data_IF_659673966262
#
_entry.id   IF_659673966262
#
_cell.length_a   1.000
_cell.length_b   1.000
_cell.length_c   1.000
_cell.angle_alpha   90.00
_cell.angle_beta   90.00
_cell.angle_gamma   90.00
#
_symmetry.space_group_name_H-M   'P 1'
#
loop_
_entity.id
_entity.type
_entity.pdbx_description
1 polymer ?
#
# COMPACT_ATOMS: atom_id res chain seq x y z
N UNK A 1 -3.79 -20.84 -2.12
CA UNK A 1 -2.77 -19.91 -3.03
C UNK A 1 -2.71 -19.23 -2.06
N UNK A 2 -1.20 -18.97 -2.16
CA UNK A 2 -0.37 -17.89 -0.97
C UNK A 2 -0.32 -16.60 -1.60
N UNK A 3 -1.33 -15.81 -1.28
CA UNK A 3 -1.82 -14.62 -1.56
C UNK A 3 -0.70 -13.35 -0.67
N UNK A 4 0.37 -13.74 -0.71
CA UNK A 4 1.46 -13.02 0.11
C UNK A 4 2.24 -12.90 -0.96
N UNK A 5 3.50 -11.54 -1.06
CA UNK A 5 4.50 -11.27 -1.48
C UNK A 5 5.34 -12.47 -1.26
N UNK A 6 5.73 -12.98 -2.26
CA UNK A 6 7.00 -13.44 -2.41
C UNK A 6 7.95 -13.29 -1.57
N UNK A 7 9.16 -13.27 -0.60
CA UNK A 7 10.17 -13.11 -0.07
C UNK A 7 11.37 -13.53 -0.75
N UNK A 8 11.29 -12.41 -0.91
CA UNK A 8 12.98 -12.50 -2.86
C UNK A 8 13.87 -12.02 -1.41
N UNK A 9 15.25 -13.26 -0.63
CA UNK A 9 15.77 -12.35 -0.22
C UNK A 9 16.84 -11.00 -0.37
N UNK A 10 16.03 -9.80 0.42
CA UNK A 10 16.59 -8.93 0.01
C UNK A 10 17.91 -8.00 1.47
N UNK A 11 18.82 -8.65 0.98
CA UNK A 11 19.47 -8.27 1.43
C UNK A 11 20.38 -7.00 2.07
N UNK A 12 19.26 -6.37 3.08
CA UNK A 12 19.33 -5.07 3.51
C UNK A 12 20.94 -4.86 4.19
N UNK A 13 21.41 -3.60 3.48
CA UNK A 13 22.74 -3.20 4.09
C UNK A 13 22.25 -2.04 5.61
N UNK A 14 22.66 -2.41 6.79
CA UNK A 14 22.07 -1.70 7.17
C UNK A 14 23.21 -0.26 7.14
N UNK A 15 22.56 1.01 7.12
CA UNK A 15 22.84 1.95 7.52
C UNK A 15 21.91 2.99 8.57
N UNK A 16 23.12 3.33 9.55
CA UNK A 16 22.73 3.97 10.90
C UNK A 16 21.77 5.03 10.34
N UNK A 17 20.80 4.66 11.44
CA UNK A 17 19.80 6.22 11.31
C UNK A 17 20.23 7.02 12.79
N UNK A 18 20.36 8.58 12.22
CA UNK A 18 20.85 9.16 12.48
C UNK A 18 19.64 10.01 13.42
N UNK A 19 19.20 9.92 14.72
CA UNK A 19 18.26 10.63 15.03
C UNK A 19 18.67 12.39 14.77
N UNK A 20 17.88 13.44 13.90
CA UNK A 20 17.54 14.27 14.11
C UNK A 20 16.03 14.41 14.62
N UNK A 21 16.16 15.28 16.31
CA UNK A 21 15.19 16.02 16.42
C UNK A 21 14.48 17.23 15.69
N UNK A 22 13.34 16.69 15.19
CA UNK A 22 12.33 17.63 14.07
C UNK A 22 11.04 18.07 14.93
N UNK A 23 10.95 19.45 15.12
CA UNK A 23 9.11 20.31 15.54
C UNK A 23 8.21 19.70 14.85
N UNK A 24 7.90 19.36 16.05
CA UNK A 24 6.14 18.97 15.87
C UNK A 24 5.51 20.39 14.92
N UNK A 25 5.22 19.38 13.51
CA UNK A 25 4.14 20.34 12.88
C UNK A 25 3.13 19.44 12.76
N UNK A 26 2.13 20.28 13.29
CA UNK A 26 0.68 19.68 13.74
C UNK A 26 0.02 19.21 12.32
N UNK A 27 -1.18 18.17 12.31
CA UNK A 27 -2.16 17.72 11.49
C UNK A 27 -2.55 18.43 10.49
N UNK A 28 -2.20 19.38 10.16
CA UNK A 28 -2.49 19.85 8.67
C UNK A 28 -2.42 19.97 7.26
N UNK A 29 -1.52 18.74 6.96
CA UNK A 29 -0.93 18.49 5.97
C UNK A 29 -2.20 17.15 5.11
N UNK A 30 -3.38 16.74 5.74
CA UNK A 30 -4.27 15.97 4.85
C UNK A 30 -5.64 17.21 4.42
N UNK A 31 -5.07 18.15 3.54
CA UNK A 31 -6.23 18.71 3.41
C UNK A 31 -6.44 18.17 2.46
N UNK A 32 -8.18 17.82 2.34
CA UNK A 32 -8.97 17.29 1.36
C UNK A 32 -9.14 15.87 1.79
N UNK A 33 -8.36 14.98 2.75
CA UNK A 33 -8.98 13.68 2.60
C UNK A 33 -9.87 13.76 3.80
N UNK A 34 -10.95 13.07 3.20
CA UNK A 34 -11.66 12.80 4.37
C UNK A 34 -11.89 11.55 5.35
N UNK A 35 -12.33 11.60 6.15
CA UNK A 35 -11.68 10.80 7.63
C UNK A 35 -12.88 10.20 8.03
N UNK A 36 -13.17 8.94 8.35
CA UNK A 36 -14.57 8.26 9.02
C UNK A 36 -14.11 7.96 10.48
N UNK A 37 -14.77 8.27 11.38
CA UNK A 37 -14.82 8.00 12.84
C UNK A 37 -14.92 6.56 12.97
N UNK A 38 -14.62 5.20 13.46
CA UNK A 38 -15.17 4.08 13.74
C UNK A 38 -14.88 3.74 15.27
N UNK A 39 -15.26 3.13 15.73
CA UNK A 39 -15.36 2.18 17.10
C UNK A 39 -16.48 1.13 16.85
N UNK A 40 -16.05 0.07 17.88
CA UNK A 40 -17.27 -1.21 18.37
C UNK A 40 -16.63 -2.30 18.41
N UNK A 41 -17.42 -3.36 18.15
CA UNK A 41 -17.42 -4.76 18.16
C UNK A 41 -17.57 -5.11 16.89
N UNK A 42 -17.58 -6.42 16.20
CA UNK A 42 -17.22 -6.81 15.46
C UNK A 42 -16.53 -8.71 15.25
N UNK A 43 -17.04 -9.25 14.25
CA UNK A 43 -16.82 -11.15 14.24
C UNK A 43 -15.53 -10.65 13.30
N UNK A 44 -14.44 -10.68 13.54
CA UNK A 44 -13.11 -10.85 12.56
C UNK A 44 -13.15 -12.28 11.78
N UNK A 45 -12.48 -12.40 10.85
CA UNK A 45 -12.39 -13.46 9.71
C UNK A 45 -13.78 -14.01 9.06
N UNK A 46 -13.71 -15.48 8.58
CA UNK A 46 -14.75 -15.73 7.61
C UNK A 46 -14.84 -17.12 8.41
N UNK A 47 -15.87 -17.91 8.09
CA UNK A 47 -16.25 -19.44 7.80
C UNK A 47 -16.60 -20.15 6.78
N UNK A 48 -16.37 -19.16 5.81
CA UNK A 48 -16.21 -19.16 3.97
C UNK A 48 -15.54 -20.81 3.61
N UNK A 49 -16.17 -21.23 3.14
CA UNK A 49 -15.65 -22.97 2.20
C UNK A 49 -14.36 -22.46 2.15
N UNK A 50 -14.18 -21.24 1.30
CA UNK A 50 -13.20 -20.85 0.38
C UNK A 50 -12.22 -20.30 0.98
N UNK A 51 -12.11 -20.18 2.38
CA UNK A 51 -11.05 -19.38 3.61
C UNK A 51 -9.95 -20.19 3.21
N UNK A 52 -8.80 -19.35 3.16
CA UNK A 52 -7.21 -19.96 3.31
C UNK A 52 -6.58 -19.79 4.98
N UNK A 53 -7.11 -21.17 5.33
CA UNK A 53 -6.12 -21.61 7.14
C UNK A 53 -4.95 -20.72 6.97
N UNK A 54 -3.81 -21.20 6.06
CA UNK A 54 -2.85 -20.63 6.05
C UNK A 54 -2.75 -19.10 6.14
N UNK A 55 -3.63 -18.06 6.00
CA UNK A 55 -3.77 -16.93 6.14
C UNK A 55 -4.13 -16.22 7.47
N UNK A 56 -4.71 -17.01 8.09
CA UNK A 56 -5.34 -16.69 8.95
C UNK A 56 -6.71 -16.47 9.28
N UNK A 57 -7.23 -16.35 8.22
CA UNK A 57 -8.68 -16.28 7.92
C UNK A 57 -9.77 -17.03 9.03
N UNK A 58 -9.34 -17.71 9.65
CA UNK A 58 -10.20 -18.78 10.73
C UNK A 58 -9.67 -18.77 11.90
N UNK A 59 -9.66 -18.93 13.49
CA UNK A 59 -11.33 -19.25 13.50
C UNK A 59 -11.72 -18.23 13.72
N UNK A 60 -13.57 -17.55 13.18
CA UNK A 60 -13.96 -16.65 13.63
C UNK A 60 -13.73 -15.81 15.05
N UNK A 61 -13.17 -14.39 15.62
CA UNK A 61 -13.48 -13.75 16.42
C UNK A 61 -13.75 -12.53 16.51
N UNK A 62 -14.47 -12.60 18.07
CA UNK A 62 -14.62 -11.38 18.57
C UNK A 62 -14.03 -10.04 18.55
N UNK A 63 -13.55 -9.28 18.22
CA UNK A 63 -12.49 -7.97 18.51
C UNK A 63 -13.36 -6.93 18.66
N UNK A 64 -12.71 -5.99 19.84
CA UNK A 64 -13.31 -4.70 20.02
C UNK A 64 -12.36 -4.01 20.08
N UNK A 65 -12.63 -2.98 19.42
CA UNK A 65 -11.96 -1.76 18.55
C UNK A 65 -12.04 -0.44 19.52
N UNK A 66 -11.08 0.26 20.05
CA UNK A 66 -11.19 1.60 20.67
C UNK A 66 -11.26 2.35 19.00
N UNK A 67 -11.86 3.11 19.74
CA UNK A 67 -12.10 4.79 18.53
C UNK A 67 -11.11 4.78 17.50
N UNK A 68 -10.99 5.11 16.28
CA UNK A 68 -9.88 5.44 15.40
C UNK A 68 -10.44 6.34 14.03
N UNK A 69 -9.97 6.41 13.63
CA UNK A 69 -10.10 7.43 12.23
C UNK A 69 -9.40 6.38 10.99
N UNK A 70 -10.29 6.49 9.97
CA UNK A 70 -9.73 5.72 8.74
C UNK A 70 -9.99 6.99 7.88
N UNK A 71 -9.63 6.80 6.53
CA UNK A 71 -9.64 7.78 5.28
C UNK A 71 -10.78 6.85 4.46
N UNK A 72 -11.42 7.60 4.00
CA UNK A 72 -12.91 7.47 2.88
C UNK A 72 -11.87 6.73 1.44
N UNK A 73 -11.29 6.77 1.38
CA UNK A 73 -10.42 6.51 0.21
C UNK A 73 -9.11 5.85 0.16
N UNK A 74 -8.19 5.52 -0.65
CA UNK A 74 -7.04 5.01 -0.48
C UNK A 74 -6.41 6.63 -0.88
N UNK A 75 -4.83 6.68 -0.43
CA UNK A 75 -3.78 7.87 -1.00
C UNK A 75 -3.85 8.00 -2.42
N UNK A 76 -4.20 9.10 -2.78
CA UNK A 76 -4.24 9.35 -4.25
C UNK A 76 -3.01 9.55 -4.72
N UNK A 77 -2.83 9.76 -6.44
CA UNK A 77 -1.41 10.23 -6.81
C UNK A 77 -0.87 11.93 -6.76
N UNK A 78 -1.95 12.41 -6.16
CA UNK A 78 -1.87 13.95 -6.08
C UNK A 78 -1.22 14.19 -4.45
N UNK A 79 -2.03 13.63 -3.08
CA UNK A 79 -1.54 13.23 -2.01
C UNK A 79 -0.39 12.77 -1.83
N UNK A 80 0.32 11.95 -2.80
CA UNK A 80 1.59 11.13 -2.33
C UNK A 80 2.72 11.82 -3.00
N UNK A 81 2.28 12.69 -4.50
CA UNK A 81 2.72 14.05 -4.80
C UNK A 81 3.54 14.66 -4.25
N UNK A 82 2.50 15.21 -3.62
CA UNK A 82 2.50 16.30 -2.14
C UNK A 82 3.50 15.89 -1.28
N UNK A 83 3.65 14.99 -0.61
CA UNK A 83 4.43 14.04 0.24
C UNK A 83 6.11 13.81 0.24
N UNK A 84 5.75 13.40 -1.59
CA UNK A 84 7.47 13.40 -1.73
C UNK A 84 7.83 14.71 -1.96
N UNK A 85 7.15 15.78 -2.83
CA UNK A 85 7.42 17.07 -3.34
C UNK A 85 8.23 17.46 -1.43
N UNK A 86 7.08 17.89 -0.77
CA UNK A 86 7.89 18.10 1.31
C UNK A 86 8.69 17.64 1.78
N UNK A 87 8.94 16.05 1.43
CA UNK A 87 10.38 15.48 1.88
C UNK A 87 11.57 14.79 1.40
N UNK A 88 11.66 15.23 -0.38
CA UNK A 88 12.19 14.57 -1.15
C UNK A 88 12.28 13.17 -1.07
N UNK A 89 11.01 12.72 -0.39
CA UNK A 89 11.20 10.82 -0.40
C UNK A 89 11.27 10.13 -1.66
N UNK A 90 12.37 9.11 -1.75
CA UNK A 90 12.51 8.04 -2.86
C UNK A 90 12.18 6.44 -2.14
N UNK A 91 10.85 6.35 -3.31
CA UNK A 91 10.38 5.04 -3.16
C UNK A 91 11.68 4.15 -3.33
N UNK A 92 10.82 3.24 -2.73
CA UNK A 92 11.55 1.76 -2.84
C UNK A 92 11.82 0.72 -4.24
N UNK A 93 10.46 1.17 -5.13
CA UNK A 93 10.47 1.18 -6.45
C UNK A 93 11.43 1.83 -7.41
N UNK A 94 11.69 2.74 -6.83
CA UNK A 94 12.33 4.36 -7.70
C UNK A 94 14.31 3.31 -7.16
N UNK A 95 14.56 3.00 -6.08
CA UNK A 95 15.71 2.52 -5.71
C UNK A 95 16.34 1.61 -6.37
N UNK A 96 15.20 0.18 -6.30
CA UNK A 96 15.27 -0.62 -7.15
C UNK A 96 15.35 -0.61 -8.67
N UNK A 97 14.61 0.29 -9.33
CA UNK A 97 14.83 0.61 -10.78
C UNK A 97 13.58 -0.44 -10.70
N UNK A 98 12.52 -1.23 -10.62
CA UNK A 98 11.29 -1.92 -10.97
C UNK A 98 10.53 -1.98 -9.82
N UNK A 99 9.62 -2.65 -10.60
CA UNK A 99 8.24 -2.68 -9.57
C UNK A 99 7.20 -4.20 -10.10
N UNK A 100 6.44 -4.79 -9.61
CA UNK A 100 5.73 -5.86 -9.87
C UNK A 100 4.76 -5.39 -10.57
N UNK A 101 3.52 -5.95 -11.86
CA UNK A 101 2.99 -5.49 -12.16
C UNK A 101 2.08 -6.39 -12.96
N UNK A 102 0.75 -6.26 -12.99
CA UNK A 102 -0.04 -7.51 -13.23
C UNK A 102 -0.14 -7.75 -15.16
N UNK A 103 -0.26 -8.76 -15.39
CA UNK A 103 0.44 -8.62 -16.54
C UNK A 103 -0.80 -8.31 -17.60
N UNK A 104 -1.85 -8.11 -16.98
CA UNK A 104 -3.19 -7.92 -17.95
C UNK A 104 -3.48 -6.40 -18.36
N UNK A 105 -2.39 -5.58 -17.45
CA UNK A 105 -2.69 -4.22 -17.22
C UNK A 105 -1.15 -3.80 -17.85
N UNK A 106 -0.06 -4.50 -18.14
CA UNK A 106 1.19 -4.45 -18.95
C UNK A 106 0.63 -4.16 -20.82
N UNK A 107 1.46 -2.62 -21.04
CA UNK A 107 1.36 -3.02 -22.78
C UNK A 107 2.27 -3.68 -23.40
N UNK A 108 1.68 -4.06 -24.66
CA UNK A 108 2.54 -4.64 -25.52
C UNK A 108 3.83 -4.25 -25.71
N UNK A 109 4.24 -3.28 -25.67
CA UNK A 109 5.54 -2.79 -25.79
C UNK A 109 6.73 -2.69 -24.40
N UNK A 110 5.74 -2.89 -23.56
CA UNK A 110 6.70 -3.10 -22.11
C UNK A 110 6.27 -4.66 -21.79
N UNK A 111 5.51 -5.04 -22.50
CA UNK A 111 5.61 -6.55 -22.36
C UNK A 111 7.21 -7.52 -22.79
N UNK A 112 7.26 -6.59 -24.44
CA UNK A 112 8.24 -7.24 -24.65
C UNK A 112 9.81 -7.16 -24.94
N UNK A 113 9.75 -6.38 -22.85
CA UNK A 113 11.07 -6.07 -22.26
C UNK A 113 11.00 -7.31 -21.00
N UNK A 114 9.70 -7.88 -20.99
CA UNK A 114 9.73 -8.40 -19.84
C UNK A 114 10.21 -10.07 -19.89
N UNK A 115 11.36 -10.26 -19.11
CA UNK A 115 11.88 -11.19 -18.86
C UNK A 115 11.73 -12.28 -17.85
N UNK A 116 11.03 -11.60 -16.82
CA UNK A 116 10.81 -12.29 -15.38
C UNK A 116 9.55 -12.27 -14.69
N UNK A 117 8.89 -13.17 -14.01
CA UNK A 117 7.51 -13.40 -13.63
C UNK A 117 8.00 -14.12 -12.10
N UNK A 118 6.78 -13.69 -11.48
CA UNK A 118 6.87 -14.75 -9.92
C UNK A 118 6.58 -15.75 -9.88
N UNK A 119 7.59 -17.04 -9.80
CA UNK A 119 7.38 -17.77 -9.56
C UNK A 119 5.92 -18.80 -9.65
N UNK A 120 5.50 -18.79 -8.61
CA UNK A 120 4.36 -19.52 -8.18
C UNK A 120 3.04 -18.43 -8.40
N UNK A 121 3.17 -17.13 -8.70
CA UNK A 121 2.17 -16.65 -9.25
C UNK A 121 2.31 -15.52 -10.64
N UNK A 122 2.62 -16.38 -11.85
CA UNK A 122 3.02 -15.46 -13.02
C UNK A 122 2.14 -14.66 -13.77
N UNK A 123 1.38 -14.21 -13.13
CA UNK A 123 0.50 -12.86 -13.29
C UNK A 123 1.05 -11.72 -12.93
N UNK A 124 2.28 -11.33 -12.04
CA UNK A 124 2.70 -10.88 -11.37
C UNK A 124 4.09 -10.70 -12.31
N UNK A 125 4.28 -9.37 -13.19
CA UNK A 125 5.54 -9.38 -13.71
C UNK A 125 6.08 -8.68 -13.30
N UNK A 126 7.83 -8.66 -13.35
CA UNK A 126 9.16 -7.33 -12.95
C UNK A 126 9.04 -6.76 -14.07
N UNK A 127 8.59 -5.30 -13.96
CA UNK A 127 8.68 -4.29 -14.97
C UNK A 127 9.98 -3.43 -14.43
N UNK A 128 11.25 -3.35 -15.36
CA UNK A 128 11.96 -2.46 -14.89
C UNK A 128 11.46 -0.64 -15.76
N UNK A 129 11.80 -0.09 -14.46
CA UNK A 129 11.34 1.24 -15.12
C UNK A 129 9.81 1.42 -14.48
N UNK A 130 8.96 1.05 -13.94
CA UNK A 130 7.74 0.93 -13.22
C UNK A 130 7.91 1.51 -11.65
N UNK A 131 7.24 2.87 -11.50
CA UNK A 131 7.32 3.74 -10.57
C UNK A 131 5.93 4.41 -10.40
N UNK A 132 5.66 4.93 -9.04
CA UNK A 132 4.60 5.20 -8.81
C UNK A 132 4.08 6.60 -9.93
N UNK A 133 5.30 7.34 -10.31
CA UNK A 133 4.93 8.32 -11.61
C UNK A 133 4.71 7.57 -13.02
N UNK A 134 5.43 6.26 -13.06
CA UNK A 134 5.33 5.93 -14.14
C UNK A 134 4.52 4.43 -14.07
N UNK A 135 3.25 4.83 -13.72
CA UNK A 135 2.44 3.21 -13.20
C UNK A 135 2.18 1.98 -14.48
N UNK A 136 2.56 2.07 -15.38
CA UNK A 136 2.08 2.02 -16.42
C UNK A 136 3.82 1.17 -17.00
N UNK A 137 4.04 1.22 -16.34
CA UNK A 137 5.96 0.96 -17.12
C UNK A 137 6.38 2.27 -18.00
N UNK A 138 7.69 2.24 -18.70
CA UNK A 138 8.44 3.59 -18.47
C UNK A 138 7.79 4.20 -19.98
N UNK A 139 7.58 5.88 -19.75
CA UNK A 139 6.92 6.64 -20.40
C UNK A 139 5.55 6.53 -20.33
N UNK A 140 5.03 6.11 -19.24
CA UNK A 140 3.56 6.36 -19.21
C UNK A 140 3.76 7.49 -17.83
N UNK A 141 2.47 8.01 -17.44
CA UNK A 141 2.44 9.32 -16.89
C UNK A 141 1.42 9.31 -15.92
N UNK A 142 1.36 10.19 -14.84
CA UNK A 142 0.26 10.15 -13.70
C UNK A 142 -0.26 11.54 -13.97
N UNK A 143 -0.31 12.61 -14.97
CA UNK A 143 -0.44 13.65 -15.70
C UNK A 143 -2.15 14.33 -15.53
N UNK A 144 -2.91 12.73 -15.62
CA UNK A 144 -4.41 13.00 -16.07
C UNK A 144 -5.13 12.01 -15.02
N UNK A 145 -3.99 11.05 -14.19
CA UNK A 145 -4.39 11.01 -12.66
C UNK A 145 -4.35 11.00 -11.00
N UNK A 146 -4.23 12.63 -11.15
CA UNK A 146 -4.15 12.87 -9.21
C UNK A 146 -4.62 12.21 -8.68
N UNK A 147 -5.72 12.13 -8.91
CA UNK A 147 -7.30 11.47 -7.74
C UNK A 147 -7.04 9.73 -8.30
N UNK A 148 -6.43 9.57 -9.18
CA UNK A 148 -6.29 7.85 -9.21
C UNK A 148 -5.89 7.22 -7.65
N UNK A 149 -5.25 6.20 -7.29
CA UNK A 149 -4.82 5.58 -5.95
C UNK A 149 -3.70 5.77 -6.51
N UNK A 150 -2.34 6.09 -6.00
CA UNK A 150 -0.76 5.71 -6.53
C UNK A 150 -0.68 4.59 -5.68
N UNK A 151 0.50 3.90 -7.02
CA UNK A 151 0.71 2.24 -7.19
C UNK A 151 1.97 1.75 -7.31
N UNK A 152 2.94 1.39 -6.46
CA UNK A 152 4.18 0.63 -6.96
C UNK A 152 4.99 1.44 -5.25
N UNK A 153 3.85 0.87 -4.33
CA UNK A 153 4.30 1.81 -3.13
C UNK A 153 4.65 0.37 -2.34
N UNK A 154 5.72 0.04 -1.95
CA UNK A 154 5.93 -0.62 -0.39
C UNK A 154 5.35 -0.35 0.35
N UNK A 155 5.24 -1.54 1.62
CA UNK A 155 5.03 -0.87 3.26
C UNK A 155 5.87 0.24 4.39
N UNK A 156 6.83 -0.06 3.50
CA UNK A 156 8.17 1.02 3.97
C UNK A 156 7.45 2.50 3.76
N UNK A 157 7.22 2.86 1.96
CA UNK A 157 6.67 3.54 1.72
C UNK A 157 5.45 4.29 2.30
N UNK A 158 4.51 3.34 2.37
CA UNK A 158 3.51 3.52 2.64
C UNK A 158 3.24 4.06 4.96
N UNK A 159 4.34 3.62 5.27
CA UNK A 159 4.41 4.02 6.23
C UNK A 159 5.55 5.47 6.48
N UNK A 160 6.36 5.64 5.89
CA UNK A 160 6.44 7.12 5.63
C UNK A 160 5.48 8.02 5.42
N UNK A 161 4.57 8.12 4.26
CA UNK A 161 3.89 8.55 3.98
C UNK A 161 2.93 9.18 5.13
N UNK A 162 2.44 7.74 5.78
CA UNK A 162 1.50 8.02 7.16
C UNK A 162 1.23 8.57 7.68
N UNK A 163 2.98 8.32 8.44
CA UNK A 163 3.79 9.29 9.24
C UNK A 163 3.71 10.95 9.41
N UNK A 164 4.43 11.13 8.10
CA UNK A 164 4.24 12.43 7.39
C UNK A 164 2.80 12.80 7.29
N UNK A 165 1.78 11.99 7.33
CA UNK A 165 0.07 12.87 7.16
C UNK A 165 -0.29 12.48 8.64
N UNK A 166 0.56 12.38 9.85
CA UNK A 166 0.35 12.64 10.82
C UNK A 166 -0.64 11.50 11.58
N UNK A 167 -0.51 9.64 10.87
CA UNK A 167 -1.56 9.20 10.97
C UNK A 167 -0.29 7.96 11.07
N UNK A 168 -1.19 6.39 10.47
CA UNK A 168 -0.64 5.69 10.73
C UNK A 168 -1.23 4.39 10.00
N UNK A 169 -0.61 3.40 9.07
CA UNK A 169 -1.33 2.47 9.14
C UNK A 169 -2.62 1.98 9.86
N UNK A 170 -3.46 1.00 9.12
CA UNK A 170 -4.24 0.59 10.37
C UNK A 170 -3.90 -0.45 10.63
N UNK A 171 -4.24 -1.26 11.39
CA UNK A 171 -4.12 -2.42 12.19
C UNK A 171 -4.92 -3.94 11.32
N UNK A 172 -4.75 -4.67 10.96
CA UNK A 172 -5.79 -5.82 10.22
C UNK A 172 -6.81 -5.94 10.74
N UNK A 173 -7.18 -5.95 12.18
CA UNK A 173 -8.21 -5.43 12.59
C UNK A 173 -9.56 -4.36 12.09
N UNK A 174 -8.59 -2.82 12.64
CA UNK A 174 -8.79 -1.79 11.60
C UNK A 174 -9.95 -1.75 10.02
N UNK A 175 -8.86 -2.36 9.04
CA UNK A 175 -8.44 -2.39 8.21
C UNK A 175 -10.11 -3.43 7.79
N UNK A 176 -10.02 -4.94 8.47
CA UNK A 176 -10.98 -5.56 8.21
C UNK A 176 -12.31 -4.68 8.87
N UNK A 177 -12.79 -4.20 9.91
CA UNK A 177 -13.41 -3.47 10.34
C UNK A 177 -14.09 -2.33 9.72
N UNK A 178 -13.52 -2.08 8.80
CA UNK A 178 -13.77 -0.73 8.02
C UNK A 178 -14.68 -1.59 6.49
N UNK A 179 -13.70 -2.37 6.14
CA UNK A 179 -14.17 -2.65 5.16
C UNK A 179 -15.40 -3.37 5.00
N UNK A 180 -15.93 -4.00 6.23
CA UNK A 180 -17.10 -4.67 6.63
C UNK A 180 -18.44 -4.00 6.34
N UNK A 181 -18.12 -2.21 6.48
CA UNK A 181 -19.19 -1.39 6.58
C UNK A 181 -20.44 -1.69 7.21
N UNK A 182 -19.93 -2.51 8.99
CA UNK A 182 -21.39 -2.68 9.53
C UNK A 182 -21.85 -3.86 8.89
N UNK A 183 -21.25 -4.78 8.31
CA UNK A 183 -21.98 -6.16 7.86
C UNK A 183 -21.31 -7.23 8.90
N UNK A 184 -22.52 -7.73 8.96
CA UNK A 184 -22.26 -9.48 9.70
C UNK A 184 -21.83 -10.29 8.92
N UNK A 185 -21.10 -11.72 9.13
CA UNK A 185 -20.72 -12.85 8.54
C UNK A 185 -21.86 -13.20 7.84
#
# INVERSE_FOLDING_TARGET
MDCCIPNIDRVATEDSVSTKTGTSTTASQLNGTNFVHLEGEFLMGTRAPVRNRRDGEDPVRRITLSPFSIATTTVTNGEFAAFVEATGHVTEAERFGWSFMFNQFVSEEVAATVDQAVAKVPWWWKVDGAWWREPDGPGSSIETRDDHPVVHISWNDAVAYAEWAGGRLPTEAEWEFAARGGLEQ
#
